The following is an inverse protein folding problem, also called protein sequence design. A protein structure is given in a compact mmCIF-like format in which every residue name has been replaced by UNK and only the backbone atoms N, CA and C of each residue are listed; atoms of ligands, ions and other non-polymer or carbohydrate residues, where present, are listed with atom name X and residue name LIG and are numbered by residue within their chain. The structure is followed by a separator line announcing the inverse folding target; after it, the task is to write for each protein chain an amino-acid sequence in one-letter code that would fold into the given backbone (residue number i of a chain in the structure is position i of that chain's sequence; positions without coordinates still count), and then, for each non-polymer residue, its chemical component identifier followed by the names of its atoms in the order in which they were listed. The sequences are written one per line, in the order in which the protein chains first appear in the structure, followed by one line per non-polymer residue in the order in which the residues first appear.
data_IF_138629276858
#
_entry.id   IF_138629276858
#
_cell.length_a   1.000
_cell.length_b   1.000
_cell.length_c   1.000
_cell.angle_alpha   90.00
_cell.angle_beta   90.00
_cell.angle_gamma   90.00
#
_symmetry.space_group_name_H-M   'P 1'
#
loop_
_entity.id
_entity.type
_entity.pdbx_description
1 polymer ?
#
# COMPACT_ATOMS: atom_id res chain seq x y z
N UNK A 1 10.93 9.81 -19.40
CA UNK A 1 9.76 9.30 -19.92
C UNK A 1 9.20 8.07 -18.99
N UNK A 2 7.60 8.24 -18.43
CA UNK A 2 6.93 6.93 -17.72
C UNK A 2 5.99 6.34 -19.39
N UNK A 3 6.67 5.69 -20.36
CA UNK A 3 5.40 5.26 -21.06
C UNK A 3 5.28 4.25 -20.44
N UNK A 4 3.68 4.39 -20.17
CA UNK A 4 2.75 3.05 -20.47
C UNK A 4 3.11 1.84 -21.54
N UNK A 5 3.28 1.07 -20.71
CA UNK A 5 3.89 -0.32 -21.32
C UNK A 5 2.82 0.04 -22.26
N UNK A 6 2.45 -0.91 -23.88
CA UNK A 6 1.22 -1.15 -24.66
C UNK A 6 0.53 -2.34 -24.03
N UNK A 7 0.65 -3.40 -23.50
CA UNK A 7 -0.05 -4.55 -22.36
C UNK A 7 -0.79 -3.48 -21.35
N UNK A 8 -0.46 -2.39 -20.73
CA UNK A 8 -1.33 -1.66 -19.95
C UNK A 8 -2.45 -0.31 -20.89
N UNK A 9 -2.44 -0.49 -21.72
CA UNK A 9 -3.42 0.39 -22.73
C UNK A 9 -4.97 -0.17 -22.67
N UNK A 10 -5.80 1.39 -21.77
CA UNK A 10 -6.67 0.74 -21.36
C UNK A 10 -6.90 -0.11 -19.95
N UNK A 11 -5.40 0.10 -19.36
CA UNK A 11 -5.79 -0.57 -18.03
C UNK A 11 -4.52 0.28 -17.08
N UNK A 12 -4.62 1.79 -17.13
CA UNK A 12 -3.23 2.18 -16.65
C UNK A 12 -3.63 2.18 -15.12
N UNK A 13 -4.90 2.43 -14.63
CA UNK A 13 -5.04 1.90 -13.53
C UNK A 13 -4.13 0.71 -12.95
N UNK A 14 -4.27 -0.41 -13.67
CA UNK A 14 -2.78 -1.45 -13.02
C UNK A 14 -1.82 -1.54 -13.02
N UNK A 15 -1.39 -0.37 -14.09
CA UNK A 15 -0.32 0.08 -14.32
C UNK A 15 0.21 0.70 -12.87
N UNK A 16 -0.68 1.50 -12.74
CA UNK A 16 -0.43 2.22 -11.54
C UNK A 16 -0.03 1.73 -9.98
N UNK A 17 -1.17 0.67 -10.12
CA UNK A 17 -1.16 -0.43 -8.93
C UNK A 17 0.39 -1.14 -8.96
N UNK A 18 0.54 -1.63 -9.70
CA UNK A 18 1.75 -2.36 -10.40
C UNK A 18 3.22 -1.14 -9.71
N UNK A 19 3.13 -0.29 -10.16
CA UNK A 19 4.22 0.81 -9.66
C UNK A 19 4.39 1.17 -8.13
N UNK A 20 2.82 1.22 -7.33
CA UNK A 20 2.75 1.35 -5.96
C UNK A 20 3.22 0.18 -5.45
N UNK A 21 2.93 -0.83 -6.32
CA UNK A 21 3.97 -2.37 -5.44
C UNK A 21 5.39 -2.56 -5.47
N UNK A 22 5.60 -2.11 -6.84
CA UNK A 22 6.80 -2.14 -7.35
C UNK A 22 7.97 -1.54 -6.24
N UNK A 23 7.41 0.04 -6.14
CA UNK A 23 7.85 1.10 -5.30
C UNK A 23 7.97 0.79 -3.66
N UNK A 24 6.92 -0.01 -3.02
CA UNK A 24 6.48 -0.60 -1.83
C UNK A 24 7.73 -1.80 -1.63
N UNK A 25 7.73 -2.80 -2.11
CA UNK A 25 8.27 -3.69 -1.90
C UNK A 25 9.60 -3.87 -2.27
N UNK A 26 10.10 -3.10 -2.86
CA UNK A 26 11.77 -2.59 -3.35
C UNK A 26 12.48 -2.23 -2.16
N UNK A 27 12.05 -1.14 -1.39
CA UNK A 27 12.33 -0.95 -0.62
C UNK A 27 12.07 -1.94 1.18
N UNK A 28 11.43 -2.65 0.70
CA UNK A 28 10.81 -3.08 1.78
C UNK A 28 11.75 -4.87 2.01
N UNK A 29 12.25 -5.40 0.93
CA UNK A 29 12.70 -6.04 0.31
C UNK A 29 14.54 -5.81 1.09
N UNK A 30 14.92 -4.61 0.81
CA UNK A 30 15.95 -3.97 0.72
C UNK A 30 16.54 -3.91 2.82
N UNK A 31 14.98 -3.37 3.33
CA UNK A 31 14.87 -2.77 4.53
C UNK A 31 14.95 -3.88 5.81
N UNK A 32 14.09 -5.05 5.53
CA UNK A 32 13.99 -6.63 6.53
C UNK A 32 15.44 -6.62 6.30
N UNK A 33 15.95 -7.45 5.19
CA UNK A 33 17.61 -7.99 5.34
C UNK A 33 18.53 -7.42 6.44
N UNK A 34 18.07 -5.80 6.76
CA UNK A 34 19.14 -5.33 7.84
C UNK A 34 18.23 -5.53 8.91
N UNK A 35 17.26 -6.07 9.71
CA UNK A 35 16.78 -6.45 10.45
C UNK A 35 16.91 -7.88 10.89
N UNK A 36 16.98 -8.83 9.57
CA UNK A 36 17.71 -10.43 9.61
C UNK A 36 19.01 -10.53 10.89
N UNK A 37 20.07 -9.35 10.16
CA UNK A 37 21.34 -9.21 11.35
C UNK A 37 20.90 -9.40 12.80
N UNK A 38 19.64 -8.98 13.32
CA UNK A 38 19.09 -9.01 15.11
C UNK A 38 18.24 -10.21 14.95
N UNK A 39 18.52 -11.01 14.43
CA UNK A 39 17.48 -12.75 13.98
C UNK A 39 18.25 -13.58 14.24
N UNK A 40 18.33 -14.29 15.07
CA UNK A 40 19.16 -15.53 15.38
C UNK A 40 19.12 -16.89 14.40
N UNK A 41 20.05 -17.30 13.58
CA UNK A 41 19.22 -17.90 12.49
C UNK A 41 18.83 -17.12 11.21
N UNK A 42 18.65 -18.64 9.91
CA UNK A 42 18.31 -17.82 8.45
C UNK A 42 17.27 -17.55 8.27
N UNK A 43 17.59 -16.11 7.71
CA UNK A 43 16.04 -15.30 7.52
C UNK A 43 15.37 -16.04 6.37
N UNK A 44 14.25 -15.97 5.87
CA UNK A 44 13.88 -15.81 4.95
C UNK A 44 12.76 -14.51 4.62
N UNK A 45 13.17 -13.99 3.39
CA UNK A 45 11.94 -13.05 3.61
C UNK A 45 10.59 -13.60 2.22
N UNK A 46 9.16 -13.17 2.39
CA UNK A 46 8.51 -14.02 1.65
C UNK A 46 7.50 -12.75 1.42
N UNK A 47 7.33 -12.82 -0.39
CA UNK A 47 6.12 -12.14 -0.79
C UNK A 47 4.94 -13.18 -1.08
N UNK A 48 3.98 -12.42 -0.83
CA UNK A 48 2.09 -13.70 -0.59
C UNK A 48 2.01 -12.97 -1.57
N UNK A 49 1.41 -13.74 -2.67
CA UNK A 49 0.59 -13.21 -3.64
C UNK A 49 -0.84 -13.54 -3.51
N UNK A 50 -1.81 -13.00 -3.15
CA UNK A 50 -3.54 -13.94 -3.30
C UNK A 50 -3.90 -13.81 -3.81
N UNK A 51 -3.83 -13.16 -5.28
CA UNK A 51 -4.89 -13.24 -6.26
C UNK A 51 -3.83 -12.80 -7.50
N UNK A 52 -2.84 -14.35 -7.95
CA UNK A 52 -1.83 -14.22 -8.88
C UNK A 52 -2.00 -13.69 -9.96
N UNK A 53 -3.17 -14.25 -10.32
CA UNK A 53 -4.44 -14.48 -11.44
C UNK A 53 -3.14 -14.76 -12.57
N UNK A 54 -3.91 -15.84 -13.71
CA UNK A 54 -3.48 -14.65 -15.00
C UNK A 54 -4.39 -14.10 -15.57
N UNK A 55 -4.08 -12.73 -16.54
CA UNK A 55 -5.08 -11.79 -16.82
C UNK A 55 -5.00 -12.25 -18.12
N UNK A 56 -6.73 -11.71 -18.84
CA UNK A 56 -6.72 -12.30 -20.01
C UNK A 56 -5.71 -11.71 -21.38
N UNK A 57 -5.30 -12.74 -21.83
CA UNK A 57 -4.83 -12.77 -23.38
C UNK A 57 -4.27 -11.62 -24.29
N UNK A 58 -3.35 -10.64 -23.57
CA UNK A 58 -2.92 -10.12 -24.87
C UNK A 58 -1.46 -10.04 -24.75
N UNK A 59 -1.22 -10.75 -23.40
CA UNK A 59 0.45 -10.46 -23.30
C UNK A 59 0.73 -12.27 -22.83
N UNK A 60 1.97 -12.88 -23.96
CA UNK A 60 2.45 -14.28 -23.12
C UNK A 60 3.86 -13.79 -22.67
N UNK A 61 3.86 -12.28 -21.95
CA UNK A 61 4.87 -12.25 -21.37
C UNK A 61 4.15 -12.26 -19.63
N UNK A 62 4.78 -12.23 -18.74
CA UNK A 62 4.65 -12.18 -16.86
C UNK A 62 5.48 -10.65 -16.68
N UNK A 63 5.32 -9.38 -18.15
CA UNK A 63 6.31 -8.78 -17.70
C UNK A 63 5.34 -7.83 -17.38
N UNK A 64 5.48 -6.84 -15.64
CA UNK A 64 4.78 -5.83 -15.41
C UNK A 64 3.87 -6.99 -14.26
N UNK A 65 3.39 -7.83 -14.56
CA UNK A 65 2.69 -8.67 -13.22
C UNK A 65 3.14 -8.46 -12.01
N UNK A 66 2.01 -9.11 -11.15
CA UNK A 66 2.40 -8.62 -9.25
C UNK A 66 3.51 -9.93 -9.05
N UNK A 67 3.33 -10.80 -10.10
CA UNK A 67 4.06 -12.14 -9.80
C UNK A 67 5.70 -11.46 -10.38
N UNK A 68 5.70 -11.08 -11.58
CA UNK A 68 6.91 -10.96 -11.89
C UNK A 68 7.66 -10.12 -11.41
N UNK A 69 7.22 -8.72 -10.85
CA UNK A 69 7.22 -8.05 -9.58
C UNK A 69 7.99 -8.68 -8.59
N UNK A 70 7.07 -9.43 -7.88
CA UNK A 70 7.27 -10.21 -6.60
C UNK A 70 8.85 -11.06 -6.76
N UNK A 71 9.20 -11.53 -7.61
CA UNK A 71 10.34 -12.41 -8.26
C UNK A 71 11.52 -11.67 -7.98
N UNK A 72 10.92 -10.80 -9.08
CA UNK A 72 12.41 -9.54 -9.33
C UNK A 72 12.50 -8.82 -8.31
N UNK A 73 12.10 -8.44 -7.99
CA UNK A 73 12.42 -7.47 -6.12
C UNK A 73 12.77 -8.30 -5.21
N UNK A 74 12.72 -9.76 -5.06
CA UNK A 74 13.09 -10.61 -4.06
C UNK A 74 14.44 -11.45 -4.28
N UNK A 75 14.37 -11.72 -5.71
CA UNK A 75 15.92 -11.73 -5.99
C UNK A 75 16.86 -10.75 -5.96
N UNK A 76 16.67 -9.40 -6.73
CA UNK A 76 17.64 -8.14 -6.43
C UNK A 76 17.97 -8.27 -5.02
N UNK A 77 16.66 -8.02 -3.96
CA UNK A 77 16.69 -7.74 -2.50
C UNK A 77 18.13 -8.91 -1.98
N UNK A 78 17.76 -10.42 -2.44
CA UNK A 78 19.12 -11.48 -1.81
C UNK A 78 20.47 -11.42 -2.40
N UNK A 79 20.68 -11.11 -3.76
CA UNK A 79 21.98 -10.41 -4.46
C UNK A 79 22.36 -9.21 -4.03
N UNK A 80 21.89 -8.10 -3.49
CA UNK A 80 22.58 -7.06 -2.93
C UNK A 80 22.80 -7.18 -1.13
N UNK A 81 22.15 -8.13 -1.02
CA UNK A 81 22.39 -8.58 0.74
C UNK A 81 23.23 -9.46 0.62
N UNK A 82 23.71 -10.51 0.11
CA UNK A 82 24.78 -11.51 0.13
C UNK A 82 26.56 -10.71 -0.60
N UNK A 83 25.98 -9.72 -1.36
CA UNK A 83 27.07 -8.15 -1.74
C UNK A 83 27.56 -7.77 -0.26
N UNK A 84 26.54 -7.50 0.33
CA UNK A 84 26.83 -7.00 1.63
C UNK A 84 26.95 -7.99 2.94
N UNK A 85 27.55 -8.98 2.69
CA UNK A 85 27.57 -10.26 3.42
C UNK A 85 26.88 -10.72 4.49
N UNK A 86 25.82 -10.76 3.95
CA UNK A 86 24.24 -11.08 4.81
C UNK A 86 23.78 -11.77 3.83
N UNK A 87 23.62 -13.42 4.14
CA UNK A 87 23.02 -14.15 3.50
C UNK A 87 21.54 -14.30 3.55
N UNK A 88 20.69 -14.03 3.40
CA UNK A 88 19.22 -14.23 3.56
C UNK A 88 18.69 -15.22 2.72
N UNK A 89 18.02 -16.16 2.73
CA UNK A 89 16.82 -16.91 1.99
C UNK A 89 15.48 -15.86 0.94
N UNK A 90 14.83 -16.24 0.29
CA UNK A 90 13.67 -15.51 -0.44
C UNK A 90 12.71 -16.71 -0.80
N UNK A 91 11.54 -16.26 -0.39
CA UNK A 91 10.75 -17.04 -1.44
C UNK A 91 9.41 -16.53 -1.56
N UNK A 92 8.57 -17.04 -2.22
CA UNK A 92 6.79 -16.44 -2.70
C UNK A 92 6.17 -17.47 -2.94
N UNK A 93 4.41 -17.41 -2.66
CA UNK A 93 3.52 -17.91 -2.61
C UNK A 93 2.43 -17.18 -3.33
N UNK A 94 2.09 -17.88 -4.26
CA UNK A 94 1.08 -17.11 -5.38
C UNK A 94 -0.17 -18.22 -5.32
N UNK A 95 -1.43 -17.85 -4.84
CA UNK A 95 -2.60 -18.49 -4.70
C UNK A 95 -3.52 -17.86 -6.33
N UNK A 96 -3.77 -18.87 -6.81
CA UNK A 96 -4.63 -18.57 -8.55
C UNK A 96 -5.75 -19.77 -8.22
N UNK A 97 -7.02 -19.07 -8.14
CA UNK A 97 -8.51 -20.15 -8.31
C UNK A 97 -9.03 -21.51 -9.39
N UNK A 98 -8.46 -19.74 -10.58
CA UNK A 98 -8.92 -20.80 -11.69
C UNK A 98 -8.25 -21.51 -12.10
N UNK A 99 -8.65 -23.12 -12.44
CA UNK A 99 -7.36 -23.88 -12.93
C UNK A 99 -6.45 -23.90 -14.02
N UNK A 100 -7.55 -23.36 -14.97
CA UNK A 100 -6.53 -23.11 -16.55
C UNK A 100 -5.37 -22.05 -15.87
N UNK A 101 -6.16 -21.23 -15.22
CA UNK A 101 -4.96 -20.21 -15.14
C UNK A 101 -3.74 -20.66 -14.42
N UNK A 102 -4.11 -21.13 -13.04
CA UNK A 102 -3.52 -21.98 -12.36
C UNK A 102 -2.21 -22.75 -12.76
N UNK A 103 -2.84 -23.87 -14.11
CA UNK A 103 -1.67 -24.02 -14.97
C UNK A 103 -0.59 -23.50 -15.72
N UNK A 104 -0.93 -22.27 -15.91
CA UNK A 104 -0.45 -21.28 -16.42
C UNK A 104 1.04 -20.58 -15.65
N UNK A 105 0.16 -20.42 -14.29
CA UNK A 105 1.74 -20.21 -13.27
C UNK A 105 2.24 -21.07 -12.68
N UNK A 106 1.59 -22.39 -12.90
CA UNK A 106 2.78 -23.46 -12.39
C UNK A 106 3.39 -23.68 -13.59
N UNK A 107 3.32 -23.86 -14.67
CA UNK A 107 4.57 -23.96 -15.54
C UNK A 107 5.19 -22.96 -15.44
N UNK A 108 4.79 -21.78 -15.37
CA UNK A 108 6.03 -20.88 -15.22
C UNK A 108 6.83 -20.77 -14.25
N UNK A 109 6.81 -21.36 -12.94
CA UNK A 109 7.17 -20.98 -11.39
C UNK A 109 7.95 -22.29 -11.69
N UNK A 110 7.64 -22.97 -13.08
CA UNK A 110 8.34 -24.31 -12.89
C UNK A 110 9.58 -24.19 -14.16
N UNK A 111 9.51 -22.97 -14.73
CA UNK A 111 10.36 -22.78 -15.34
C UNK A 111 11.49 -21.95 -15.01
N UNK A 112 10.90 -21.13 -13.51
CA UNK A 112 11.82 -19.83 -13.13
C UNK A 112 13.14 -20.68 -12.39
N UNK A 113 14.48 -19.85 -13.33
CA UNK A 113 15.44 -20.61 -12.40
C UNK A 113 16.19 -19.33 -11.52
N UNK A 114 16.01 -18.17 -11.26
CA UNK A 114 16.19 -17.59 -10.42
C UNK A 114 15.98 -18.27 -8.82
N UNK A 115 16.56 -17.51 -7.72
CA UNK A 115 16.95 -17.57 -6.43
C UNK A 115 15.69 -17.97 -5.62
N UNK A 116 14.34 -17.52 -6.03
CA UNK A 116 13.09 -16.85 -5.09
C UNK A 116 12.66 -18.64 -5.41
N UNK A 117 12.29 -19.36 -4.07
CA UNK A 117 11.65 -20.15 -3.94
C UNK A 117 10.12 -20.38 -3.61
N UNK A 118 9.79 -20.58 -5.13
CA UNK A 118 8.50 -20.55 -5.28
C UNK A 118 7.50 -21.91 -5.30
N UNK A 119 6.13 -21.31 -4.78
CA UNK A 119 5.09 -22.47 -4.54
C UNK A 119 3.84 -22.00 -4.85
N UNK A 120 3.57 -22.65 -5.87
CA UNK A 120 2.09 -21.79 -6.23
C UNK A 120 1.00 -22.95 -5.57
N UNK A 121 -0.09 -22.06 -5.21
CA UNK A 121 -1.52 -22.69 -4.37
C UNK A 121 -2.87 -22.68 -5.03
N UNK A 122 -3.34 -23.64 -5.62
CA UNK A 122 -4.69 -23.76 -6.54
C UNK A 122 -5.64 -23.70 -5.37
N UNK A 123 -6.64 -22.24 -5.58
CA UNK A 123 -7.41 -22.26 -4.66
C UNK A 123 -8.30 -20.80 -4.52
N UNK A 124 -9.00 -20.31 -3.18
CA UNK A 124 -9.47 -19.46 -3.18
C UNK A 124 -8.54 -19.15 -2.33
N UNK A 125 -7.75 -17.65 -1.61
CA UNK A 125 -7.40 -17.02 -1.03
C UNK A 125 -7.73 -17.89 0.53
N UNK A 126 -8.81 -17.74 0.94
CA UNK A 126 -9.31 -18.25 2.46
C UNK A 126 -9.22 -19.22 2.62
N UNK A 127 -9.21 -20.12 1.62
CA UNK A 127 -9.00 -22.22 1.65
C UNK A 127 -7.67 -21.93 2.03
N UNK A 128 -7.04 -21.51 1.24
CA UNK A 128 -5.05 -21.60 1.46
C UNK A 128 -4.29 -20.67 2.90
N UNK A 129 -5.41 -19.91 3.40
CA UNK A 129 -4.64 -19.53 4.85
C UNK A 129 -3.89 -20.27 5.47
N UNK A 130 -3.84 -21.82 6.14
CA UNK A 130 -3.49 -22.44 6.62
C UNK A 130 -2.30 -22.67 6.09
N UNK A 131 -2.10 -22.98 4.73
CA UNK A 131 -1.29 -23.63 3.77
C UNK A 131 -0.33 -22.74 4.03
N UNK A 132 -0.66 -21.39 3.62
CA UNK A 132 0.28 -20.16 3.01
C UNK A 132 0.97 -19.74 4.99
N UNK A 133 0.59 -19.69 5.81
CA UNK A 133 1.10 -19.32 7.54
C UNK A 133 1.82 -21.04 7.87
N UNK A 134 1.88 -21.90 7.08
CA UNK A 134 2.93 -23.04 7.01
C UNK A 134 3.69 -22.76 6.59
N UNK A 135 3.94 -21.89 5.57
CA UNK A 135 4.93 -21.81 4.10
C UNK A 135 5.60 -20.58 4.91
N UNK A 136 5.14 -19.96 4.96
CA UNK A 136 5.77 -18.59 5.74
C UNK A 136 6.34 -18.62 7.26
N UNK A 137 6.13 -19.67 7.72
CA UNK A 137 6.25 -19.17 9.29
C UNK A 137 6.03 -18.15 9.99
N UNK A 138 6.80 -17.68 10.86
CA UNK A 138 7.45 -16.98 11.78
C UNK A 138 7.98 -15.68 11.14
N UNK A 139 8.25 -16.43 9.83
CA UNK A 139 9.51 -15.34 8.76
C UNK A 139 8.90 -14.02 8.64
N UNK A 140 9.66 -12.77 8.11
CA UNK A 140 8.59 -11.67 7.47
C UNK A 140 8.05 -11.94 6.51
N UNK A 141 7.26 -11.35 6.09
CA UNK A 141 6.44 -11.31 4.69
C UNK A 141 5.86 -9.93 4.27
N UNK A 142 5.91 -9.70 3.21
CA UNK A 142 5.01 -8.89 2.35
C UNK A 142 3.67 -9.13 1.86
N UNK A 143 2.39 -9.46 1.97
CA UNK A 143 1.40 -9.63 1.50
C UNK A 143 0.34 -8.62 0.88
N UNK A 144 0.36 -9.06 -0.88
CA UNK A 144 -0.59 -8.31 -1.56
C UNK A 144 -1.85 -9.10 -2.26
N UNK A 145 -2.79 -8.27 -1.77
CA UNK A 145 -4.41 -8.93 -1.51
C UNK A 145 -5.16 -8.07 -2.70
N UNK A 146 -5.39 -8.42 -3.74
CA UNK A 146 -5.93 -7.82 -5.06
C UNK A 146 -7.01 -8.60 -5.06
N UNK A 147 -7.82 -8.71 -4.75
CA UNK A 147 -9.14 -9.15 -5.58
C UNK A 147 -10.01 -8.28 -6.49
N UNK A 148 -10.66 -9.19 -7.65
CA UNK A 148 -11.20 -8.00 -8.61
C UNK A 148 -12.53 -7.37 -7.99
N UNK A 149 -13.15 -7.56 -7.14
CA UNK A 149 -13.97 -6.66 -6.25
C UNK A 149 -13.66 -6.53 -4.46
N UNK A 150 -14.79 -7.46 -3.65
CA UNK A 150 -14.50 -7.76 -2.06
C UNK A 150 -14.16 -8.94 -1.94
N UNK A 151 -15.12 -9.88 -2.76
CA UNK A 151 -15.11 -11.20 -1.61
C UNK A 151 -14.15 -12.02 -2.51
N UNK A 152 -13.56 -12.96 -1.60
CA UNK A 152 -12.44 -13.84 -1.16
C UNK A 152 -11.17 -13.06 -0.43
N UNK A 153 -11.44 -11.76 0.03
CA UNK A 153 -10.42 -11.14 0.46
C UNK A 153 -11.32 -10.40 1.82
N UNK A 154 -11.83 -11.06 2.46
CA UNK A 154 -12.83 -11.27 3.85
C UNK A 154 -11.75 -11.11 5.19
N UNK A 155 -11.88 -10.17 6.10
CA UNK A 155 -11.07 -9.32 6.90
C UNK A 155 -10.31 -10.81 7.54
N UNK A 156 -11.09 -11.44 8.17
CA UNK A 156 -10.86 -12.90 8.82
C UNK A 156 -9.21 -13.65 8.18
N UNK A 157 -9.73 -13.55 6.86
CA UNK A 157 -8.53 -14.81 6.32
C UNK A 157 -7.05 -13.44 6.05
N UNK A 158 -7.03 -12.29 5.98
CA UNK A 158 -6.03 -11.71 6.32
C UNK A 158 -5.31 -11.56 7.31
N UNK A 159 -6.44 -11.60 9.18
CA UNK A 159 -5.68 -11.67 10.08
C UNK A 159 -5.41 -13.19 10.66
N UNK A 160 -5.38 -13.93 9.94
CA UNK A 160 -4.86 -15.31 9.90
C UNK A 160 -3.03 -15.26 9.25
N UNK A 161 -2.79 -14.70 8.47
CA UNK A 161 -1.62 -14.27 8.09
C UNK A 161 -0.73 -12.98 8.74
N UNK A 162 -1.29 -12.03 9.10
CA UNK A 162 -0.83 -10.75 8.91
C UNK A 162 -0.37 -10.33 10.97
N UNK A 163 -1.44 -11.09 11.96
CA UNK A 163 -1.48 -11.02 13.07
C UNK A 163 0.28 -11.32 13.54
N UNK A 164 1.30 -12.08 12.41
CA UNK A 164 2.49 -11.91 13.67
C UNK A 164 3.52 -10.44 13.10
N UNK A 165 4.36 -10.51 14.10
CA UNK A 165 5.01 -9.53 13.57
C UNK A 165 5.96 -9.75 12.09
N UNK A 166 6.40 -8.49 12.22
CA UNK A 166 7.01 -8.20 10.45
C UNK A 166 6.36 -8.48 9.18
N UNK A 167 5.21 -8.06 9.69
CA UNK A 167 4.05 -8.46 8.12
C UNK A 167 3.71 -7.48 8.14
N UNK A 168 3.39 -7.18 6.54
CA UNK A 168 3.26 -5.61 5.82
C UNK A 168 1.92 -6.60 4.84
N UNK A 169 0.97 -5.86 4.85
CA UNK A 169 0.08 -5.92 3.86
C UNK A 169 -0.57 -4.75 3.22
N UNK A 170 -0.94 -4.91 1.55
CA UNK A 170 -1.14 -3.82 0.82
C UNK A 170 -2.46 -4.47 0.38
N UNK A 171 -3.55 -4.14 0.26
CA UNK A 171 -4.97 -4.84 -0.06
C UNK A 171 -6.21 -3.71 -1.23
N UNK A 172 -5.60 -4.39 -2.13
CA UNK A 172 -7.22 -3.58 -3.17
C UNK A 172 -8.34 -3.73 -2.39
N UNK A 173 -8.61 -2.39 -2.02
CA UNK A 173 -10.31 -2.00 -1.71
C UNK A 173 -10.67 -1.54 -3.20
N UNK A 174 -11.50 -2.50 -4.01
CA UNK A 174 -12.45 -1.78 -5.39
C UNK A 174 -13.05 -1.15 -4.78
N UNK A 175 -13.31 0.43 -4.76
CA UNK A 175 -13.98 1.11 -4.12
C UNK A 175 -15.03 1.34 -4.81
N UNK A 176 -14.66 1.64 -6.44
CA UNK A 176 -15.97 1.79 -7.19
C UNK A 176 -16.46 0.61 -7.08
N UNK A 177 -16.35 -0.45 -6.64
CA UNK A 177 -17.24 -1.38 -6.74
C UNK A 177 -18.10 -1.82 -5.68
N UNK A 178 -17.27 -1.76 -4.23
CA UNK A 178 -17.90 -0.85 -3.27
C UNK A 178 -19.12 -0.39 -2.78
N UNK A 179 -18.56 1.30 -3.57
CA UNK A 179 -19.64 2.05 -3.52
C UNK A 179 -20.65 1.85 -4.45
N UNK A 180 -20.97 0.61 -4.93
CA UNK A 180 -22.05 0.45 -6.10
C UNK A 180 -23.21 -0.28 -4.84
N UNK A 181 -22.86 -0.97 -4.30
CA UNK A 181 -22.83 -2.03 -3.77
C UNK A 181 -23.29 -1.63 -1.78
N UNK A 182 -22.86 -0.74 -1.36
CA UNK A 182 -22.71 -0.73 0.18
C UNK A 182 -24.30 -0.15 0.45
N UNK A 183 -24.98 0.27 0.09
CA UNK A 183 -26.55 0.55 0.39
C UNK A 183 -27.09 -0.69 -0.04
N UNK A 184 -26.90 -2.10 -1.01
CA UNK A 184 -27.73 -2.71 -1.50
C UNK A 184 -28.11 -3.87 -0.33
N UNK A 185 -29.61 -4.09 -0.45
CA UNK A 185 -30.43 -4.65 0.67
C UNK A 185 -30.39 -5.98 0.24
N UNK A 186 -29.55 -6.64 -0.54
CA UNK A 186 -29.12 -8.28 -0.32
C UNK A 186 -28.97 -8.63 0.80
N UNK A 187 -29.06 -10.18 0.97
CA UNK A 187 -28.54 -9.86 2.70
C UNK A 187 -27.36 -11.16 2.11
N UNK A 188 -27.00 -12.00 1.36
CA UNK A 188 -25.65 -12.15 0.66
C UNK A 188 -24.93 -11.02 0.03
N UNK A 189 -25.04 -9.94 -0.21
CA UNK A 189 -24.22 -8.98 -0.76
C UNK A 189 -23.67 -8.26 0.35
N UNK A 190 -24.45 -7.75 1.49
CA UNK A 190 -24.59 -7.35 2.96
C UNK A 190 -23.62 -8.22 3.62
N UNK A 191 -24.04 -9.35 4.11
CA UNK A 191 -22.91 -10.06 4.33
C UNK A 191 -21.80 -10.36 3.96
N UNK A 192 -20.78 -10.56 2.81
CA UNK A 192 -19.81 -10.22 2.01
C UNK A 192 -19.07 -9.42 2.13
N UNK A 193 -19.63 -8.25 2.27
CA UNK A 193 -19.38 -6.44 2.91
C UNK A 193 -18.76 -6.68 4.25
N UNK A 194 -19.98 -6.78 5.10
CA UNK A 194 -19.89 -7.17 6.58
C UNK A 194 -18.16 -8.07 6.62
N UNK A 195 -18.22 -9.07 6.02
CA UNK A 195 -16.79 -9.89 5.97
C UNK A 195 -15.73 -9.36 5.49
N UNK A 196 -15.55 -8.42 4.45
CA UNK A 196 -14.85 -7.47 3.96
C UNK A 196 -14.16 -6.87 5.07
N UNK A 197 -15.22 -5.76 5.75
CA UNK A 197 -15.19 -4.73 6.75
C UNK A 197 -14.42 -5.64 8.15
N UNK A 198 -14.36 -6.87 8.12
CA UNK A 198 -14.69 -7.49 9.34
C UNK A 198 -15.92 -7.45 10.71
N UNK A 199 -16.69 -6.94 10.30
CA UNK A 199 -17.80 -7.08 10.44
C UNK A 199 -18.65 -8.28 10.80
N UNK A 200 -18.37 -8.87 12.33
CA UNK A 200 -19.23 -10.11 12.70
C UNK A 200 -20.70 -9.87 12.72
N UNK A 201 -20.88 -9.43 14.13
CA UNK A 201 -21.93 -8.89 14.77
C UNK A 201 -22.77 -7.49 14.45
N UNK A 202 -22.28 -6.96 13.06
CA UNK A 202 -22.18 -5.11 13.20
C UNK A 202 -22.83 -5.30 11.86
N UNK A 203 -23.44 -4.31 11.49
CA UNK A 203 -23.64 -3.41 9.47
C UNK A 203 -22.97 -2.69 9.39
N UNK A 204 -22.18 -2.61 7.71
CA UNK A 204 -21.55 -1.28 7.47
C UNK A 204 -22.77 0.11 7.56
N UNK A 205 -22.08 0.89 8.09
CA UNK A 205 -23.11 2.25 8.41
C UNK A 205 -22.81 2.40 6.89
N UNK A 206 -25.01 3.19 6.78
CA UNK A 206 -24.93 3.63 5.68
C UNK A 206 -24.67 5.30 5.30
N UNK A 207 -24.48 5.54 4.28
CA UNK A 207 -23.63 6.66 3.13
C UNK A 207 -22.22 7.70 3.91
N UNK A 208 -21.56 6.32 4.32
CA UNK A 208 -20.20 6.47 4.81
C UNK A 208 -19.54 7.66 2.97
N UNK A 209 -19.00 8.37 2.91
CA UNK A 209 -18.19 9.61 2.46
C UNK A 209 -17.32 8.50 1.70
N UNK A 210 -15.85 8.95 1.28
CA UNK A 210 -15.07 7.90 0.56
C UNK A 210 -14.18 7.68 1.86
N UNK A 211 -13.91 8.77 2.52
CA UNK A 211 -13.18 9.04 3.40
C UNK A 211 -13.25 8.55 4.65
N UNK A 212 -14.48 8.39 5.09
CA UNK A 212 -15.16 7.45 6.09
C UNK A 212 -15.06 6.15 6.06
N UNK A 213 -15.60 5.80 4.71
CA UNK A 213 -15.55 4.27 4.67
C UNK A 213 -13.69 3.72 4.44
N UNK A 214 -13.05 4.51 4.03
CA UNK A 214 -11.70 3.97 4.14
C UNK A 214 -10.77 3.85 5.74
N UNK A 215 -11.37 5.33 6.32
CA UNK A 215 -10.96 5.44 7.85
C UNK A 215 -11.55 4.31 8.29
N UNK A 216 -13.18 3.79 8.35
CA UNK A 216 -13.68 2.71 8.75
C UNK A 216 -12.79 1.10 8.75
N UNK A 217 -12.34 1.31 7.16
CA UNK A 217 -11.64 -0.15 7.21
C UNK A 217 -10.50 -0.01 7.38
N UNK A 218 -9.56 1.13 7.60
CA UNK A 218 -8.06 0.72 8.21
C UNK A 218 -8.22 0.95 9.74
N UNK A 219 -9.40 1.17 10.63
CA UNK A 219 -9.92 0.69 11.93
C UNK A 219 -9.81 -0.69 12.29
N UNK A 220 -10.98 -1.30 11.32
CA UNK A 220 -11.25 -2.55 11.34
C UNK A 220 -9.94 -3.40 10.56
N UNK A 221 -9.21 -2.77 10.40
CA UNK A 221 -7.46 -3.68 9.85
C UNK A 221 -6.57 -3.80 11.12
N UNK A 222 -6.81 -2.64 12.02
CA UNK A 222 -6.03 -2.18 13.37
C UNK A 222 -6.70 -3.34 14.21
N UNK A 223 -7.75 -3.18 13.95
CA UNK A 223 -8.38 -3.73 15.34
C UNK A 223 -8.90 -5.62 15.08
N UNK A 224 -9.01 -5.76 14.12
CA UNK A 224 -9.17 -7.42 13.67
C UNK A 224 -7.46 -7.88 13.63
N UNK A 225 -6.79 -7.34 12.67
CA UNK A 225 -5.63 -7.83 11.94
C UNK A 225 -4.65 -7.60 12.80
N UNK A 226 -4.33 -7.14 14.09
CA UNK A 226 -3.54 -6.63 14.75
C UNK A 226 -2.81 -5.28 14.05
N UNK A 227 -2.40 -5.26 13.26
CA UNK A 227 -1.48 -3.96 12.47
C UNK A 227 -1.69 -3.23 13.39
N UNK A 228 -0.24 -2.16 13.57
CA UNK A 228 -0.23 -1.00 14.32
C UNK A 228 -0.63 0.10 13.25
N UNK A 229 -0.07 0.80 12.31
CA UNK A 229 -0.05 1.70 11.32
C UNK A 229 -0.98 1.08 10.24
N UNK A 230 -1.74 1.92 9.71
CA UNK A 230 -2.81 2.07 8.22
C UNK A 230 -2.77 3.33 7.95
N UNK A 231 -2.60 3.27 6.76
CA UNK A 231 -2.84 4.56 5.43
C UNK A 231 -3.38 3.71 4.18
N UNK A 232 -3.70 4.42 3.47
CA UNK A 232 -4.39 4.69 2.48
C UNK A 232 -4.01 5.53 1.55
N UNK A 233 -3.90 5.65 0.02
CA UNK A 233 -4.21 6.42 -1.34
C UNK A 233 -5.30 6.09 -2.06
N UNK A 234 -5.53 6.37 -2.86
CA UNK A 234 -6.58 6.39 -3.97
C UNK A 234 -5.69 6.54 -5.77
N UNK A 235 -6.07 5.20 -6.16
CA UNK A 235 -5.39 5.05 -7.96
C UNK A 235 -6.99 5.58 -8.50
N UNK A 236 -6.77 6.61 -9.31
CA UNK A 236 -7.76 7.23 -10.34
C UNK A 236 -8.19 6.55 -11.82
N UNK A 237 -9.76 6.71 -12.28
CA UNK A 237 -9.66 5.93 -13.19
C UNK A 237 -8.73 6.83 -14.40
N UNK A 238 -7.97 5.92 -15.44
CA UNK A 238 -7.01 6.75 -16.34
C UNK A 238 -8.07 7.87 -17.16
N UNK A 239 -9.10 8.21 -17.42
CA UNK A 239 -9.78 9.21 -18.15
C UNK A 239 -10.58 10.13 -17.41
N UNK A 240 -11.18 9.54 -16.25
CA UNK A 240 -12.54 10.43 -15.39
C UNK A 240 -11.45 10.85 -14.01
N UNK A 241 -11.91 11.97 -13.83
CA UNK A 241 -11.61 12.56 -12.17
C UNK A 241 -12.23 11.72 -10.75
N UNK A 242 -12.54 10.37 -10.91
CA UNK A 242 -12.64 9.52 -9.88
C UNK A 242 -11.94 8.13 -9.80
N UNK A 243 -12.42 8.14 -8.07
CA UNK A 243 -11.41 6.64 -7.38
C UNK A 243 -11.99 5.82 -8.28
N UNK A 244 -10.96 4.96 -8.63
CA UNK A 244 -11.14 3.60 -9.32
C UNK A 244 -11.44 2.36 -7.69
N UNK A 245 -10.00 2.75 -7.31
CA UNK A 245 -9.76 1.83 -5.95
C UNK A 245 -9.19 2.51 -5.24
N UNK A 246 -9.16 1.75 -3.87
CA UNK A 246 -7.92 2.31 -2.88
C UNK A 246 -7.40 1.51 -2.57
N UNK A 247 -5.71 1.60 -2.54
CA UNK A 247 -4.67 0.51 -1.52
C UNK A 247 -4.75 1.21 -0.11
N UNK A 248 -5.36 0.00 0.42
CA UNK A 248 -4.74 0.16 1.99
C UNK A 248 -3.39 -0.71 2.59
N UNK A 249 -2.38 0.08 3.52
CA UNK A 249 -1.81 -0.63 3.80
C UNK A 249 -1.81 -0.40 4.95
N UNK A 250 -1.16 -2.13 5.45
CA UNK A 250 -1.26 -2.25 6.74
C UNK A 250 0.14 -2.93 7.90
N UNK A 251 0.78 -2.82 8.77
CA UNK A 251 1.91 -3.05 9.15
C UNK A 251 1.74 -2.73 10.54
N UNK A 252 3.36 -3.55 11.10
CA UNK A 252 3.43 -3.35 12.71
C UNK A 252 4.73 -2.02 12.91
N UNK A 253 5.32 -2.14 12.09
CA UNK A 253 6.41 -1.03 12.35
C UNK A 253 5.81 0.87 11.32
N UNK A 254 6.43 1.84 12.37
CA UNK A 254 5.74 3.22 11.83
C UNK A 254 6.40 3.38 10.32
N UNK A 255 7.62 2.54 10.26
CA UNK A 255 8.33 2.76 8.96
C UNK A 255 7.37 2.23 7.39
N UNK A 256 6.03 1.61 7.79
CA UNK A 256 5.21 1.18 6.97
C UNK A 256 4.62 2.49 6.34
N UNK A 257 3.91 3.42 6.88
CA UNK A 257 3.77 4.53 6.83
C UNK A 257 4.14 5.28 6.03
N UNK A 258 5.56 5.78 6.17
CA UNK A 258 6.39 6.85 5.65
C UNK A 258 6.58 6.16 4.68
N UNK A 259 7.17 4.98 4.24
CA UNK A 259 7.21 4.58 3.28
C UNK A 259 6.78 4.67 2.39
N UNK A 260 4.94 4.29 2.75
CA UNK A 260 3.79 4.21 2.12
C UNK A 260 3.62 6.01 1.39
N UNK A 261 3.55 7.08 2.30
CA UNK A 261 3.61 8.05 2.13
C UNK A 261 4.48 8.67 0.93
N UNK A 262 5.83 7.88 0.81
CA UNK A 262 6.74 8.82 0.04
C UNK A 262 6.32 7.90 -1.26
N UNK A 263 5.85 6.57 -1.60
CA UNK A 263 5.58 5.71 -2.60
C UNK A 263 4.16 6.42 -3.23
N UNK A 264 3.37 6.93 -2.41
CA UNK A 264 2.17 7.90 -2.95
C UNK A 264 2.33 9.15 -3.84
N UNK A 265 3.61 9.97 -3.04
CA UNK A 265 4.20 10.74 -3.67
C UNK A 265 4.75 11.02 -4.95
N UNK A 266 5.34 9.40 -5.10
CA UNK A 266 6.09 9.50 -6.24
C UNK A 266 5.52 9.07 -7.13
N UNK A 267 4.07 8.46 -6.90
CA UNK A 267 3.36 7.49 -7.86
C UNK A 267 2.32 7.93 -8.38
N UNK A 268 1.06 8.11 -7.43
CA UNK A 268 0.05 8.99 -7.28
C UNK A 268 0.60 10.64 -7.67
N UNK A 269 1.30 10.95 -6.82
CA UNK A 269 1.83 12.72 -7.24
C UNK A 269 2.33 13.41 -8.65
N UNK A 270 3.39 11.83 -8.47
CA UNK A 270 4.08 12.36 -9.95
C UNK A 270 3.84 11.31 -11.08
N UNK A 271 4.00 10.01 -11.15
CA UNK A 271 3.41 9.05 -12.63
C UNK A 271 2.26 9.47 -12.83
N UNK A 272 1.19 9.22 -12.12
CA UNK A 272 -0.44 9.39 -12.52
C UNK A 272 -0.65 10.37 -13.03
N UNK A 273 0.47 11.57 -13.07
CA UNK A 273 -0.16 12.96 -13.97
C UNK A 273 0.19 12.56 -15.30
N UNK A 274 1.38 11.81 -15.47
CA UNK A 274 1.52 11.91 -16.85
C UNK A 274 1.05 10.73 -16.98
N UNK A 275 0.52 9.35 -16.63
CA UNK A 275 0.13 8.20 -17.30
C UNK A 275 -1.35 8.82 -17.60
N UNK A 276 -2.12 9.67 -16.65
CA UNK A 276 -3.79 9.79 -17.28
C UNK A 276 -3.57 10.80 -18.04
N UNK A 277 -2.89 12.02 -18.04
CA UNK A 277 -2.77 12.98 -18.90
C UNK A 277 -2.48 12.47 -20.45
N UNK A 278 -1.79 11.21 -20.69
CA UNK A 278 -1.64 10.29 -22.17
C UNK A 278 -2.39 9.84 -22.23
N UNK A 279 -3.48 9.14 -21.37
CA UNK A 279 -4.50 8.12 -21.33
C UNK A 279 -5.82 9.31 -21.80
N UNK A 280 -6.07 10.38 -21.38
CA UNK A 280 -7.00 11.49 -21.73
C UNK A 280 -7.01 11.61 -23.10
N UNK A 281 -5.78 12.18 -23.39
CA UNK A 281 -5.39 12.67 -24.86
C UNK A 281 -5.76 11.48 -25.82
N UNK A 282 -4.69 10.20 -25.72
CA UNK A 282 -5.53 9.07 -26.81
C UNK A 282 -6.71 9.14 -26.54
N UNK A 283 -7.73 9.01 -26.01
CA UNK A 283 -8.87 9.04 -25.83
C UNK A 283 -9.90 9.87 -26.61
N UNK A 284 -9.02 11.23 -26.42
CA UNK A 284 -9.71 12.54 -27.11
C UNK A 284 -9.29 12.36 -28.97
N UNK A 285 -7.82 11.87 -28.87
CA UNK A 285 -7.56 11.77 -30.64
C UNK A 285 -8.56 10.27 -30.87
N UNK A 286 -8.44 9.44 -30.35
CA UNK A 286 -9.60 8.38 -30.54
C UNK A 286 -11.11 9.52 -30.99
N UNK A 287 -11.78 10.14 -30.28
CA UNK A 287 -12.86 10.67 -30.28
C UNK A 287 -13.11 11.71 -31.22
N UNK A 288 -11.78 12.51 -31.62
CA UNK A 288 -11.93 14.10 -32.52
C UNK A 288 -11.44 13.45 -33.62
N UNK A 289 -10.45 12.34 -33.88
CA UNK A 289 -9.44 12.40 -35.43
C UNK A 289 -8.31 13.51 -35.15
N UNK A 290 -7.90 14.61 -34.19
CA UNK A 290 -7.09 15.44 -34.30
C UNK A 290 -5.74 15.13 -33.36
N UNK A 291 -4.93 14.80 -33.69
CA UNK A 291 -3.59 14.78 -33.04
C UNK A 291 -3.46 16.15 -32.04
N UNK A 292 -2.95 16.03 -31.05
CA UNK A 292 -2.36 17.29 -30.05
C UNK A 292 -0.68 17.31 -29.87
N UNK A 293 0.22 17.95 -30.19
CA UNK A 293 1.66 18.30 -29.82
C UNK A 293 1.90 18.18 -28.42
N UNK A 294 2.72 17.12 -27.85
CA UNK A 294 3.01 16.59 -26.74
C UNK A 294 4.09 17.33 -26.40
N UNK A 295 3.19 18.36 -25.33
CA UNK A 295 4.01 19.38 -24.31
C UNK A 295 3.96 18.93 -23.21
N UNK A 296 5.11 18.45 -22.82
CA UNK A 296 5.68 18.08 -21.48
C UNK A 296 5.38 18.80 -21.24
N UNK A 297 4.57 18.45 -19.89
CA UNK A 297 3.98 18.80 -18.75
C UNK A 297 5.14 17.82 -17.54
N UNK A 298 5.70 18.33 -17.12
CA UNK A 298 6.24 18.23 -15.17
C UNK A 298 5.11 18.64 -14.25
N UNK A 299 4.22 18.01 -14.32
CA UNK A 299 2.97 17.95 -13.23
C UNK A 299 2.93 17.54 -11.97
N UNK A 300 2.63 17.34 -10.83
CA UNK A 300 1.64 17.09 -9.82
C UNK A 300 0.22 16.80 -10.13
N UNK A 301 0.15 15.37 -9.71
CA UNK A 301 -1.98 15.11 -10.16
C UNK A 301 -2.06 16.17 -9.12
N UNK A 302 -3.06 16.69 -9.51
CA UNK A 302 -4.27 18.46 -9.26
C UNK A 302 -4.39 17.19 -7.72
N UNK A 303 -5.65 16.15 -7.75
CA UNK A 303 -6.48 15.78 -6.53
C UNK A 303 -5.19 14.93 -5.80
N UNK A 304 -3.95 14.91 -6.02
CA UNK A 304 -2.93 14.90 -4.77
C UNK A 304 -2.44 16.22 -4.06
N UNK A 305 -2.17 16.82 -5.04
CA UNK A 305 -1.88 17.98 -4.24
C UNK A 305 -3.01 18.71 -3.81
N UNK A 306 -3.87 19.23 -4.19
CA UNK A 306 -5.04 19.10 -2.95
C UNK A 306 -5.29 18.73 -1.64
N UNK A 307 -4.93 17.33 -1.29
CA UNK A 307 -5.00 16.78 -0.67
C UNK A 307 -4.06 16.47 0.50
N UNK A 308 -2.86 17.40 -0.76
CA UNK A 308 -1.09 17.49 0.17
C UNK A 308 -0.95 18.75 1.05
N UNK A 309 -2.06 19.80 0.00
CA UNK A 309 -2.25 21.33 0.99
C UNK A 309 -3.10 20.89 2.00
N UNK A 310 -4.20 20.25 1.97
CA UNK A 310 -5.36 20.28 3.03
C UNK A 310 -4.87 19.61 4.23
N UNK A 311 -3.67 18.56 3.67
CA UNK A 311 -3.10 17.44 4.77
C UNK A 311 -1.84 18.32 5.77
N UNK A 312 -1.27 19.25 4.81
CA UNK A 312 -0.03 19.95 5.84
C UNK A 312 -1.00 21.13 6.42
N UNK A 313 -1.98 21.72 5.80
CA UNK A 313 -2.48 22.43 7.04
C UNK A 313 -3.41 21.77 7.95
N UNK A 314 -3.73 20.56 8.26
CA UNK A 314 -4.24 20.25 9.12
C UNK A 314 -3.27 19.48 9.92
N UNK A 315 -1.91 19.14 10.14
CA UNK A 315 -0.84 18.37 10.53
C UNK A 315 -0.87 19.18 12.16
N UNK A 316 -1.04 20.71 12.43
CA UNK A 316 -1.22 21.58 13.01
C UNK A 316 -2.40 20.47 14.52
N UNK A 317 -3.42 20.68 13.79
CA UNK A 317 -4.84 20.29 14.38
C UNK A 317 -4.51 18.61 14.59
N UNK A 318 -3.97 18.03 14.07
CA UNK A 318 -3.50 16.41 14.22
C UNK A 318 -2.54 16.44 15.54
N UNK A 319 -2.00 17.20 15.45
CA UNK A 319 -0.64 17.10 16.70
C UNK A 319 -0.95 17.55 17.69
N UNK A 320 -1.86 18.72 17.82
CA UNK A 320 -2.15 18.99 19.08
C UNK A 320 -3.32 18.14 19.47
N UNK A 321 -4.36 17.62 18.60
CA UNK A 321 -5.45 16.87 19.17
C UNK A 321 -4.90 15.52 19.50
N UNK A 322 -3.44 14.84 19.42
CA UNK A 322 -2.61 14.11 19.85
C UNK A 322 -2.02 14.39 20.97
N UNK A 323 -1.40 15.25 21.30
CA UNK A 323 -0.81 15.89 22.19
C UNK A 323 -2.00 15.86 23.38
N UNK A 324 -2.82 16.63 23.09
CA UNK A 324 -4.42 17.07 24.27
C UNK A 324 -4.92 15.62 24.82
N UNK A 325 -4.65 14.34 24.08
CA UNK A 325 -5.34 13.17 24.74
C UNK A 325 -3.70 12.28 25.46
N UNK A 326 -2.55 12.48 24.78
CA UNK A 326 -1.66 11.83 25.68
C UNK A 326 -0.37 12.72 26.46
N UNK A 327 -0.82 13.71 26.39
CA UNK A 327 0.01 14.55 27.22
C UNK A 327 1.61 14.69 26.31
N UNK A 328 2.93 14.86 27.00
CA UNK A 328 3.91 14.89 26.11
C UNK A 328 4.29 13.62 25.57
N UNK A 329 4.98 13.95 24.48
CA UNK A 329 4.96 12.74 23.75
C UNK A 329 6.19 12.82 22.82
N UNK A 330 7.10 12.00 22.54
CA UNK A 330 7.88 12.06 21.45
C UNK A 330 7.92 11.83 19.95
N UNK A 331 8.63 12.68 18.82
CA UNK A 331 8.25 12.72 17.89
C UNK A 331 7.75 11.32 17.18
N UNK A 332 9.00 10.36 17.28
CA UNK A 332 8.45 9.18 16.83
C UNK A 332 7.43 8.38 17.13
N UNK A 333 6.50 8.54 18.25
CA UNK A 333 5.25 7.76 18.36
C UNK A 333 4.00 8.95 17.95
N UNK A 334 4.82 10.54 17.54
CA UNK A 334 3.68 11.26 17.13
C UNK A 334 3.76 11.72 15.63
N UNK A 335 4.46 11.04 14.55
CA UNK A 335 4.62 11.42 13.52
C UNK A 335 3.82 10.51 12.60
N UNK A 336 3.92 9.16 13.43
CA UNK A 336 3.21 8.14 12.39
C UNK A 336 1.54 8.37 12.65
N UNK A 337 1.47 8.64 13.61
CA UNK A 337 -0.32 9.39 13.83
C UNK A 337 -0.17 10.33 12.86
N UNK A 338 0.46 11.09 12.77
CA UNK A 338 0.08 12.12 11.42
C UNK A 338 0.09 11.76 9.88
N UNK A 339 0.87 11.17 9.09
CA UNK A 339 1.14 10.53 8.27
C UNK A 339 0.08 9.63 8.27
N UNK A 340 -1.08 8.17 9.17
CA UNK A 340 -1.67 7.75 9.31
C UNK A 340 -2.89 8.43 8.36
N UNK A 341 -3.67 9.61 8.66
CA UNK A 341 -4.69 10.41 8.48
C UNK A 341 -4.70 11.47 7.27
N UNK A 342 -3.25 11.62 7.29
CA UNK A 342 -2.94 12.48 6.03
C UNK A 342 -2.37 12.79 5.34
N UNK A 343 -2.40 13.14 4.03
CA UNK A 343 -1.97 12.70 2.49
C UNK A 343 -0.29 13.40 2.67
N UNK A 344 0.48 13.39 3.66
CA UNK A 344 1.79 14.23 3.53
C UNK A 344 2.97 12.81 3.32
N UNK A 345 4.18 13.55 3.29
CA UNK A 345 5.34 12.86 3.46
C UNK A 345 5.64 13.58 5.15
N UNK A 346 6.96 12.27 5.11
CA UNK A 346 7.45 12.39 6.91
C UNK A 346 8.29 14.14 7.02
N UNK A 347 8.65 14.57 5.42
CA UNK A 347 9.08 15.15 5.49
C UNK A 347 8.45 16.83 5.56
N UNK A 348 7.27 16.45 5.38
CA UNK A 348 6.35 17.74 5.29
C UNK A 348 6.23 18.01 6.77
N UNK A 349 5.68 16.72 7.49
CA UNK A 349 5.45 16.83 9.06
C UNK A 349 6.54 17.54 9.99
N UNK A 350 7.59 17.03 9.16
CA UNK A 350 8.80 17.93 9.97
C UNK A 350 8.94 19.08 10.10
N UNK A 351 8.79 19.80 8.55
CA UNK A 351 9.05 21.07 8.29
C UNK A 351 7.93 21.39 9.01
N UNK A 352 6.17 21.23 9.15
CA UNK A 352 5.02 21.82 10.00
C UNK A 352 5.47 21.78 11.37
N UNK A 353 6.12 21.14 11.88
CA UNK A 353 5.74 20.56 13.25
C UNK A 353 7.20 21.30 13.56
N UNK A 354 8.44 21.45 12.59
CA UNK A 354 9.11 22.24 13.01
C UNK A 354 9.25 23.93 13.31
N UNK A 355 8.39 24.65 12.36
CA UNK A 355 7.22 25.66 12.02
C UNK A 355 6.68 25.91 13.54
N UNK A 356 5.86 24.97 13.88
CA UNK A 356 5.17 25.34 14.89
C UNK A 356 6.03 25.24 16.34
N UNK A 357 6.83 24.37 16.60
CA UNK A 357 8.11 24.75 17.72
C UNK A 357 8.50 26.12 17.64
N UNK A 358 9.29 26.68 16.55
CA UNK A 358 9.56 27.89 16.16
C UNK A 358 8.78 28.88 16.35
N UNK A 359 8.08 28.64 16.18
CA UNK A 359 6.49 29.93 16.17
C UNK A 359 6.32 30.01 17.95
N UNK A 360 6.28 28.63 18.97
CA UNK A 360 6.14 28.81 20.02
C UNK A 360 4.81 28.55 20.41
N UNK A 361 4.20 27.75 19.16
CA UNK A 361 3.04 26.94 19.67
C UNK A 361 2.54 25.71 20.07
N UNK A 362 4.28 24.85 19.82
CA UNK A 362 4.40 23.58 20.75
C UNK A 362 6.05 23.72 21.56
N UNK A 363 5.80 23.56 22.54
CA UNK A 363 7.08 23.10 23.70
C UNK A 363 8.18 21.74 22.82
N UNK A 364 9.32 22.13 22.72
CA UNK A 364 10.37 20.80 22.69
C UNK A 364 11.28 20.55 23.26
N UNK A 365 11.70 19.59 23.82
CA UNK A 365 12.37 19.40 24.64
C UNK A 365 13.47 18.16 23.67
N UNK A 366 14.84 18.54 24.54
CA UNK A 366 15.93 17.90 24.11
C UNK A 366 15.90 18.67 22.54
N UNK A 367 15.72 19.56 22.13
CA UNK A 367 16.17 20.56 20.71
C UNK A 367 16.91 21.01 20.63
N UNK A 368 17.69 20.70 20.25
CA UNK A 368 19.43 20.82 20.18
C UNK A 368 19.36 22.05 19.27
N UNK A 369 20.80 22.98 20.25
CA UNK A 369 21.04 24.10 18.57
C UNK A 369 21.35 24.29 16.98
N UNK A 370 20.52 24.79 16.46
CA UNK A 370 20.64 24.97 15.00
C UNK A 370 19.57 23.88 14.44
N UNK A 371 18.88 23.09 15.46
CA UNK A 371 17.98 22.17 15.38
C UNK A 371 16.97 22.97 14.36
N UNK A 372 16.11 22.94 12.73
CA UNK A 372 15.34 23.31 12.41
C UNK A 372 14.11 22.27 12.26
N UNK A 373 14.00 20.70 12.28
CA UNK A 373 12.85 19.32 12.26
C UNK A 373 13.02 19.06 13.17
N UNK A 374 12.21 18.41 14.04
CA UNK A 374 12.39 17.48 14.85
C UNK A 374 12.95 15.99 14.75
N UNK A 375 13.67 15.69 16.05
CA UNK A 375 14.48 14.41 15.47
C UNK A 375 13.39 13.15 16.75
N UNK A 376 13.69 11.86 16.00
CA UNK A 376 12.77 10.54 17.00
C UNK A 376 12.83 10.91 18.70
N UNK A 377 13.35 11.60 19.17
CA UNK A 377 13.82 11.50 20.44
C UNK A 377 13.34 13.21 21.51
N UNK A 378 12.75 13.73 20.33
CA UNK A 378 12.41 15.25 20.85
C UNK A 378 10.79 14.75 21.52
N UNK A 379 10.53 15.24 22.88
CA UNK A 379 9.53 14.87 23.03
C UNK A 379 8.98 16.65 23.03
N UNK A 380 7.87 16.50 22.28
CA UNK A 380 6.84 17.92 21.91
C UNK A 380 5.50 17.31 22.98
N UNK A 381 5.51 19.17 23.56
CA UNK A 381 4.16 19.40 24.22
C UNK A 381 3.50 20.68 23.77
N UNK A 382 2.24 20.47 24.01
CA UNK A 382 1.40 22.31 23.49
C UNK A 382 2.19 22.85 24.72
N UNK A 383 2.18 24.16 23.89
CA UNK A 383 2.78 25.80 25.17
C UNK A 383 1.34 25.54 25.60
N UNK A 384 1.62 25.80 27.05
CA UNK A 384 0.69 26.28 28.26
C UNK A 384 0.32 27.78 27.32
N UNK A 385 -0.54 27.74 27.23
CA UNK A 385 -0.91 29.74 26.58
C UNK A 385 -1.39 30.43 27.41
#
# INVERSE_FOLDING_TARGET
MVDVPQEYAGREQSYLKHSVLREYLTPWGFKLGGAARSIRGRTTLWYVDTFAGPWGTVAESLDGTSVSIGLEVLATAQTAWRERGNDIDVGAVFVEKNPKSFSKLQALLSDYKGPVKCHALQGRFGDRTTEIASIIGENPAFLFIDPTGWRGAEMEHVRKLVSLPRRDVLINVMYNFINRFKNDGRPYIRKSLEDFFGLENNTLPADLSEEELMAFYRRNLKEHCGVRYSADLFIQHPTVDRTWFRLVIGGSNPMVIRLFRDVERKVVGQQSHNVRGAAKRRNREERTGQGELDLLTTGIDDRYARLNEVGKAAIAEVAAGFLRARGETQWRDLWPQILEDLHVTHSDANKVVGGLCRQGHLRARGWMNRQQVPTEDNVLDLAQG
#
